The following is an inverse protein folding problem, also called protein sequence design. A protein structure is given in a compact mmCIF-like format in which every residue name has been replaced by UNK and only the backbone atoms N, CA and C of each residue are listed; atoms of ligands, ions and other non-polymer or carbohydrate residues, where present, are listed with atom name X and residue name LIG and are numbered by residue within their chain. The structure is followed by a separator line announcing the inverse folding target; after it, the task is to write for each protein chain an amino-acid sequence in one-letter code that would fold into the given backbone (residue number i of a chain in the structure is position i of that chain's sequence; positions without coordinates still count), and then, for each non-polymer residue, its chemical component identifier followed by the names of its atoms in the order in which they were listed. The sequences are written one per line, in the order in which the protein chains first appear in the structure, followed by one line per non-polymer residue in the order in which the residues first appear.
data_IF_176318701614
#
_entry.id   IF_176318701614
#
_cell.length_a   1.000
_cell.length_b   1.000
_cell.length_c   1.000
_cell.angle_alpha   90.00
_cell.angle_beta   90.00
_cell.angle_gamma   90.00
#
_symmetry.space_group_name_H-M   'P 1'
#
loop_
_entity.id
_entity.type
_entity.pdbx_description
1 polymer ?
#
# COMPACT_ATOMS: atom_id res chain seq x y z
N UNK A 1 -0.25 -31.38 27.57
CA UNK A 1 -1.23 -30.45 27.88
C UNK A 1 -0.31 -29.13 28.04
N UNK A 2 -1.34 -28.26 28.11
CA UNK A 2 -0.88 -26.38 27.39
C UNK A 2 0.00 -25.91 28.64
N UNK A 3 1.31 -25.46 28.86
CA UNK A 3 1.64 -24.56 29.98
C UNK A 3 0.46 -23.60 30.62
N UNK A 4 0.71 -23.59 31.78
CA UNK A 4 -0.17 -22.75 32.84
C UNK A 4 -0.03 -21.16 32.61
N UNK A 5 1.37 -21.29 32.88
CA UNK A 5 1.89 -19.91 32.49
C UNK A 5 2.17 -19.32 31.10
N UNK A 6 1.78 -20.01 30.23
CA UNK A 6 1.31 -19.66 29.06
C UNK A 6 -0.18 -19.36 29.12
N UNK A 7 -0.72 -19.73 29.28
CA UNK A 7 -2.22 -19.17 29.17
C UNK A 7 -2.45 -17.85 29.95
N UNK A 8 -1.72 -17.69 31.53
CA UNK A 8 -2.14 -16.69 32.34
C UNK A 8 -1.31 -15.48 31.45
N UNK A 9 -0.14 -15.47 30.63
CA UNK A 9 0.54 -14.71 29.99
C UNK A 9 -0.06 -14.06 28.59
N UNK A 10 -1.01 -14.87 28.22
CA UNK A 10 -1.74 -14.43 26.85
C UNK A 10 -2.45 -14.15 27.33
N UNK A 11 -3.59 -14.25 28.58
CA UNK A 11 -4.81 -13.89 29.04
C UNK A 11 -4.66 -12.39 29.77
N UNK A 12 -3.65 -12.56 30.59
CA UNK A 12 -2.51 -10.46 31.11
C UNK A 12 -2.74 -9.59 29.69
N UNK A 13 -1.51 -10.34 29.00
CA UNK A 13 -1.15 -9.61 27.72
C UNK A 13 -2.45 -9.40 27.02
N UNK A 14 -4.12 -9.70 26.55
CA UNK A 14 -4.83 -9.98 26.50
C UNK A 14 -5.82 -8.81 27.31
N UNK A 15 -5.55 -9.28 28.33
CA UNK A 15 -6.71 -7.82 29.42
C UNK A 15 -5.47 -6.50 29.58
N UNK A 16 -4.59 -6.53 29.32
CA UNK A 16 -3.53 -5.33 29.24
C UNK A 16 -3.74 -4.70 28.09
N UNK A 17 -3.95 -5.64 26.90
CA UNK A 17 -4.13 -4.50 25.51
C UNK A 17 -5.64 -4.27 25.31
N UNK A 18 -6.88 -4.78 26.01
CA UNK A 18 -8.21 -4.39 26.39
C UNK A 18 -8.49 -3.45 27.08
N UNK A 19 -7.33 -3.14 28.34
CA UNK A 19 -7.80 -1.91 29.10
C UNK A 19 -6.92 -1.19 28.52
N UNK A 20 -5.62 -1.30 27.42
CA UNK A 20 -4.83 -0.07 26.94
C UNK A 20 -5.63 0.40 25.93
N UNK A 21 -6.66 -0.45 24.95
CA UNK A 21 -7.32 0.15 24.01
C UNK A 21 -9.05 0.44 24.07
N UNK A 22 -8.83 0.74 25.66
CA UNK A 22 -9.83 2.09 26.28
C UNK A 22 -9.64 3.55 25.58
N UNK A 23 -7.82 3.45 25.98
CA UNK A 23 -7.46 4.70 25.49
C UNK A 23 -7.35 4.64 23.93
N UNK A 24 -8.37 5.69 23.12
CA UNK A 24 -7.97 5.92 21.70
C UNK A 24 -6.95 6.30 21.27
N UNK A 25 -5.70 6.76 21.79
CA UNK A 25 -4.46 7.23 20.98
C UNK A 25 -3.52 6.17 21.34
N UNK A 26 -3.06 5.82 22.31
CA UNK A 26 -2.05 4.67 22.98
C UNK A 26 -2.77 3.62 21.67
N UNK A 27 -4.08 3.11 21.42
CA UNK A 27 -4.07 1.67 20.32
C UNK A 27 -3.88 2.04 19.20
N UNK A 28 -3.89 3.03 18.83
CA UNK A 28 -3.74 3.43 17.37
C UNK A 28 -2.12 3.47 16.89
N UNK A 29 -1.61 4.13 18.07
CA UNK A 29 0.34 4.05 17.81
C UNK A 29 0.73 2.59 17.90
N UNK A 30 0.15 2.05 19.08
CA UNK A 30 0.91 0.72 19.25
C UNK A 30 0.50 -0.40 18.14
N UNK A 31 -0.84 -0.42 17.84
CA UNK A 31 -1.86 -0.89 17.11
C UNK A 31 -1.05 -1.06 15.63
N UNK A 32 -1.10 0.24 15.04
CA UNK A 32 -0.55 0.38 13.91
C UNK A 32 0.97 -0.16 13.52
N UNK A 33 2.53 0.17 15.04
CA UNK A 33 3.14 -0.46 14.54
C UNK A 33 3.51 -1.78 14.63
N UNK A 34 2.74 -2.32 15.36
CA UNK A 34 2.29 -4.22 16.01
C UNK A 34 1.89 -4.08 14.07
N UNK A 35 1.68 -3.96 13.80
CA UNK A 35 0.60 -4.60 12.17
C UNK A 35 1.92 -4.50 11.06
N UNK A 36 2.36 -3.22 11.49
CA UNK A 36 3.27 -2.85 10.33
C UNK A 36 4.56 -3.79 10.41
N UNK A 37 4.73 -3.80 11.40
CA UNK A 37 5.77 -4.91 11.73
C UNK A 37 5.71 -6.56 11.32
N UNK A 38 4.52 -6.50 11.61
CA UNK A 38 4.17 -8.44 11.25
C UNK A 38 4.05 -7.91 9.78
N UNK A 39 3.81 -7.30 9.00
CA UNK A 39 3.50 -7.37 7.93
C UNK A 39 5.19 -7.08 7.17
N UNK A 40 5.80 -6.13 7.38
CA UNK A 40 7.16 -5.69 6.69
C UNK A 40 8.05 -7.44 7.44
N UNK A 41 7.96 -8.02 8.40
CA UNK A 41 8.38 -9.43 8.61
C UNK A 41 7.69 -10.40 7.82
N UNK A 42 6.74 -10.57 7.12
CA UNK A 42 5.85 -11.01 6.04
C UNK A 42 6.49 -10.73 4.92
N UNK A 43 6.86 -9.55 4.39
CA UNK A 43 7.49 -9.24 3.28
C UNK A 43 8.77 -9.09 3.13
N UNK A 44 9.66 -9.54 4.14
CA UNK A 44 10.87 -9.82 3.89
C UNK A 44 11.17 -11.02 3.56
N UNK A 45 10.28 -12.29 3.30
CA UNK A 45 10.43 -13.37 3.04
C UNK A 45 10.32 -13.44 1.25
N UNK A 46 9.25 -12.51 1.00
CA UNK A 46 9.12 -12.39 -0.56
C UNK A 46 10.74 -11.18 -1.56
N UNK A 47 11.18 -10.53 -0.60
CA UNK A 47 12.78 -9.95 -1.03
C UNK A 47 13.74 -9.93 -0.74
N UNK A 48 14.05 -11.34 -1.10
CA UNK A 48 15.45 -11.84 -0.71
C UNK A 48 16.89 -10.72 -1.11
N UNK A 49 17.93 -10.79 -0.32
CA UNK A 49 19.22 -9.83 -0.43
C UNK A 49 19.75 -10.31 -1.57
N UNK A 50 20.26 -9.88 -2.62
CA UNK A 50 21.13 -10.13 -3.77
C UNK A 50 22.82 -9.67 -3.54
N UNK A 51 23.52 -10.13 -3.12
CA UNK A 51 25.00 -9.49 -2.83
C UNK A 51 25.60 -9.10 -4.04
N UNK A 52 25.38 -9.68 -4.87
CA UNK A 52 25.40 -8.98 -6.57
C UNK A 52 25.25 -7.79 -6.77
N UNK A 53 24.51 -7.08 -6.27
CA UNK A 53 23.82 -5.95 -6.21
C UNK A 53 24.02 -4.76 -5.61
N UNK A 54 24.68 -5.10 -4.10
CA UNK A 54 25.03 -4.22 -3.44
C UNK A 54 26.64 -3.34 -4.05
N UNK A 55 27.39 -3.74 -4.87
CA UNK A 55 28.67 -3.00 -5.81
C UNK A 55 28.13 -1.98 -6.70
N UNK A 56 27.21 -2.52 -7.51
CA UNK A 56 26.69 -1.71 -8.56
C UNK A 56 25.87 -0.75 -7.92
N UNK A 57 24.81 -0.43 -6.98
CA UNK A 57 23.95 0.47 -6.59
C UNK A 57 24.67 1.41 -6.17
N UNK A 58 25.73 1.20 -5.14
CA UNK A 58 26.51 2.38 -4.54
C UNK A 58 27.07 3.77 -5.36
N UNK A 59 27.03 3.58 -7.11
CA UNK A 59 27.63 4.67 -7.28
C UNK A 59 26.28 5.55 -7.55
N UNK A 60 25.59 5.04 -8.02
CA UNK A 60 24.43 5.96 -8.91
C UNK A 60 23.22 6.47 -8.22
N UNK A 61 23.25 6.58 -6.93
CA UNK A 61 22.54 6.74 -5.93
C UNK A 61 22.11 8.16 -6.01
N UNK A 62 22.31 9.35 -6.96
CA UNK A 62 21.73 11.20 -6.04
C UNK A 62 20.85 11.52 -7.27
N UNK A 63 21.00 10.78 -8.67
CA UNK A 63 19.52 12.01 -9.83
C UNK A 63 18.93 10.92 -10.01
N UNK A 64 18.94 9.49 -9.87
CA UNK A 64 17.07 9.23 -10.07
C UNK A 64 16.00 8.91 -9.83
N UNK A 65 14.61 9.39 -10.02
CA UNK A 65 13.49 10.04 -9.20
C UNK A 65 13.19 7.97 -8.95
N UNK A 66 12.99 8.10 -7.70
CA UNK A 66 12.30 7.02 -7.33
C UNK A 66 10.79 6.27 -7.96
N UNK A 67 11.04 5.35 -8.43
CA UNK A 67 9.78 4.49 -8.86
C UNK A 67 9.28 3.80 -7.76
N UNK A 68 7.77 4.08 -7.22
CA UNK A 68 6.86 3.97 -6.18
C UNK A 68 5.83 3.34 -6.73
N UNK A 69 5.82 2.17 -6.77
CA UNK A 69 4.91 0.68 -6.91
C UNK A 69 4.10 0.47 -6.15
N UNK A 70 2.71 1.09 -5.73
CA UNK A 70 1.12 -0.04 -5.29
C UNK A 70 1.59 -1.55 -5.31
N UNK A 71 1.60 -2.21 -4.54
CA UNK A 71 1.02 -3.34 -4.81
C UNK A 71 0.36 -4.51 -4.04
N UNK A 72 -0.77 -5.09 -4.80
CA UNK A 72 -1.62 -5.72 -4.43
C UNK A 72 -2.02 -7.41 -5.16
N UNK A 73 -0.93 -7.92 -4.31
CA UNK A 73 -0.42 -9.63 -4.95
C UNK A 73 -0.49 -10.65 -4.20
N UNK A 74 -1.31 -10.04 -3.04
CA UNK A 74 -2.03 -10.93 -2.25
C UNK A 74 -1.01 -11.56 -0.89
N UNK A 75 0.13 -10.84 -0.84
CA UNK A 75 1.04 -11.31 -0.25
C UNK A 75 0.95 -10.59 1.56
N UNK A 76 0.28 -9.40 1.05
CA UNK A 76 -0.47 -8.73 2.13
C UNK A 76 -2.10 -8.89 2.31
N UNK A 77 -2.61 -8.82 3.33
CA UNK A 77 -3.99 -8.78 3.16
C UNK A 77 -4.69 -7.45 3.12
N UNK A 78 -4.96 -6.87 2.16
CA UNK A 78 -5.11 -5.22 2.15
C UNK A 78 -6.02 -5.02 1.88
N UNK A 79 -7.48 -5.82 3.27
CA UNK A 79 -8.69 -5.17 3.50
C UNK A 79 -9.86 -5.82 1.67
N UNK A 80 -10.80 -5.30 1.82
CA UNK A 80 -11.53 -5.27 0.43
C UNK A 80 -11.50 -4.76 -0.75
N UNK A 81 -12.03 -4.75 -2.00
CA UNK A 81 -11.93 -3.64 -3.46
C UNK A 81 -11.42 -2.04 -2.85
N UNK A 82 -12.44 -1.65 -2.00
CA UNK A 82 -12.37 -0.07 -1.89
C UNK A 82 -11.32 0.21 -0.83
N UNK A 83 -10.95 -1.13 -0.10
CA UNK A 83 -9.74 -0.62 0.74
C UNK A 83 -8.46 -0.27 0.17
N UNK A 84 -8.26 -1.53 -0.48
CA UNK A 84 -7.02 -1.25 -1.96
C UNK A 84 -7.06 0.00 -2.79
N UNK A 85 -8.10 0.70 -3.28
CA UNK A 85 -8.38 1.67 -4.13
C UNK A 85 -7.96 2.59 -2.96
N UNK A 86 -8.22 3.23 -1.93
CA UNK A 86 -7.83 3.87 -1.03
C UNK A 86 -6.56 4.10 -0.84
N UNK A 87 -5.89 2.82 -0.40
CA UNK A 87 -4.11 3.04 -0.30
C UNK A 87 -3.85 3.38 -1.88
N UNK A 88 -4.13 3.13 -3.04
CA UNK A 88 -3.68 3.34 -4.62
C UNK A 88 -3.80 5.38 -4.70
N UNK A 89 -4.71 5.11 -4.52
CA UNK A 89 -5.52 6.46 -4.18
C UNK A 89 -4.38 7.62 -3.42
N UNK A 90 -4.23 7.13 -2.20
CA UNK A 90 -3.21 7.79 -1.39
C UNK A 90 -1.76 7.90 -1.37
N UNK A 91 -1.46 6.43 -1.79
CA UNK A 91 -0.07 6.63 -2.59
C UNK A 91 0.27 7.30 -4.00
N UNK A 92 -0.67 7.64 -4.69
CA UNK A 92 -0.54 8.09 -6.33
C UNK A 92 -0.36 9.77 -5.56
N UNK A 93 -1.29 10.13 -4.74
CA UNK A 93 -1.58 11.88 -4.30
C UNK A 93 0.02 11.95 -3.59
N UNK A 94 0.45 10.94 -2.85
CA UNK A 94 1.83 11.42 -2.03
C UNK A 94 2.66 11.45 -2.90
N UNK A 95 3.10 10.09 -4.56
CA UNK A 95 3.88 10.85 -5.16
C UNK A 95 3.71 11.71 -5.74
N UNK A 96 2.86 12.78 -6.39
CA UNK A 96 2.61 13.68 -7.20
C UNK A 96 3.29 14.66 -6.35
N UNK A 97 2.88 14.78 -4.79
CA UNK A 97 3.49 15.73 -3.78
C UNK A 97 5.47 15.61 -3.90
N UNK A 98 5.61 14.58 -3.75
CA UNK A 98 6.85 14.08 -3.87
C UNK A 98 7.73 13.87 -5.14
N UNK A 99 7.00 14.45 -6.02
CA UNK A 99 7.57 14.59 -7.61
C UNK A 99 7.99 13.10 -8.08
N UNK A 100 7.73 11.71 -7.49
CA UNK A 100 8.00 10.55 -7.61
C UNK A 100 7.46 9.88 -8.79
N UNK A 101 7.90 8.62 -9.82
CA UNK A 101 7.15 7.91 -10.43
C UNK A 101 6.24 6.94 -9.99
N UNK A 102 5.19 6.47 -10.22
CA UNK A 102 4.04 5.87 -9.66
C UNK A 102 3.69 5.09 -10.51
N UNK A 103 3.41 3.65 -10.06
CA UNK A 103 2.82 2.68 -11.08
C UNK A 103 2.19 1.55 -10.30
N UNK A 104 1.00 1.15 -10.26
CA UNK A 104 0.33 0.22 -10.13
C UNK A 104 0.62 -1.65 -10.16
N UNK A 105 0.94 -2.60 -9.49
CA UNK A 105 0.90 -3.93 -9.59
C UNK A 105 -0.28 -4.51 -8.94
N UNK A 106 -1.62 -4.71 -9.18
CA UNK A 106 -2.83 -5.41 -8.73
C UNK A 106 -3.28 -6.70 -9.66
N UNK A 107 -3.10 -7.44 -8.89
CA UNK A 107 -3.10 -8.87 -9.58
C UNK A 107 -4.02 -9.89 -8.32
N UNK A 108 -4.53 -9.35 -7.72
CA UNK A 108 -4.70 -9.91 -6.84
C UNK A 108 -5.68 -9.40 -5.75
N UNK A 109 -7.51 -9.74 -5.79
CA UNK A 109 -7.98 -11.34 -6.18
C UNK A 109 -8.26 -11.14 -7.42
N UNK A 110 -8.23 -10.22 -8.27
CA UNK A 110 -8.39 -10.12 -10.01
C UNK A 110 -7.45 -8.95 -10.51
N UNK A 111 -7.43 -9.19 -12.20
CA UNK A 111 -6.04 -8.28 -12.54
C UNK A 111 -7.15 -7.34 -12.95
N UNK A 112 -6.48 -5.69 -12.23
CA UNK A 112 -7.13 -4.44 -12.92
C UNK A 112 -7.15 -3.93 -13.97
N UNK A 113 -6.19 -4.41 -14.48
CA UNK A 113 -6.39 -4.02 -16.03
C UNK A 113 -7.25 -4.62 -16.59
N UNK A 114 -8.37 -5.83 -16.29
CA UNK A 114 -9.36 -6.02 -17.48
C UNK A 114 -10.39 -5.08 -16.80
N UNK A 115 -10.34 -4.24 -15.73
CA UNK A 115 -11.25 -3.72 -15.53
C UNK A 115 -11.29 -2.26 -15.75
N UNK A 116 -10.55 -1.59 -15.31
CA UNK A 116 -9.93 -0.27 -15.26
C UNK A 116 -8.30 -0.53 -16.29
N UNK A 117 -8.29 0.78 -16.89
CA UNK A 117 -7.18 1.20 -18.04
C UNK A 117 -6.67 2.53 -17.23
N UNK A 118 -5.33 2.78 -17.96
CA UNK A 118 -4.75 3.93 -17.49
C UNK A 118 -5.93 5.40 -18.23
N UNK A 119 -6.15 6.37 -17.82
CA UNK A 119 -6.93 7.66 -18.43
C UNK A 119 -5.77 9.05 -18.40
N UNK A 120 -5.57 9.59 -17.67
CA UNK A 120 -4.59 10.54 -17.88
C UNK A 120 -3.43 10.53 -17.06
N UNK A 121 -2.94 9.57 -16.55
CA UNK A 121 -1.39 9.16 -16.14
C UNK A 121 -1.30 7.81 -16.06
N UNK A 122 -0.45 7.14 -17.14
CA UNK A 122 -0.25 5.87 -17.17
C UNK A 122 0.90 5.45 -15.77
N UNK A 123 -0.40 4.35 -15.44
CA UNK A 123 -0.07 3.71 -13.93
C UNK A 123 0.47 2.53 -14.38
N UNK A 124 0.17 1.77 -15.52
CA UNK A 124 0.77 0.37 -16.04
C UNK A 124 1.80 -0.22 -15.68
N UNK A 125 2.02 -1.15 -15.43
CA UNK A 125 4.26 -1.75 -15.29
C UNK A 125 3.84 -3.20 -15.84
N UNK A 126 4.78 -4.02 -16.31
CA UNK A 126 4.50 -4.68 -17.01
C UNK A 126 5.70 -5.65 -15.53
N UNK A 127 5.48 -7.14 -15.25
CA UNK A 127 5.38 -7.87 -14.17
C UNK A 127 7.43 -8.01 -14.11
N UNK A 128 7.17 -8.25 -15.40
CA UNK A 128 9.00 -8.14 -15.45
C UNK A 128 10.09 -6.83 -15.16
N UNK A 129 9.26 -5.92 -15.08
CA UNK A 129 9.72 -4.79 -14.62
C UNK A 129 9.68 -4.42 -13.16
N UNK A 130 9.43 -5.45 -12.54
CA UNK A 130 9.08 -5.24 -10.70
C UNK A 130 10.42 -6.61 -10.15
N UNK A 131 11.09 -5.97 -9.29
CA UNK A 131 12.33 -6.46 -8.92
C UNK A 131 11.77 -6.64 -7.16
N UNK A 132 11.35 -7.86 -7.14
CA UNK A 132 11.39 -8.52 -6.16
C UNK A 132 12.24 -8.86 -5.31
N UNK A 133 13.73 -8.18 -5.21
CA UNK A 133 15.16 -7.90 -4.46
C UNK A 133 15.71 -7.12 -4.09
N UNK A 134 16.24 -7.34 -2.84
CA UNK A 134 17.11 -6.19 -2.21
C UNK A 134 18.42 -6.03 -2.86
N UNK A 135 19.01 -4.84 -3.12
CA UNK A 135 19.21 -3.82 -2.59
C UNK A 135 18.04 -3.47 -4.12
N UNK A 136 17.50 -3.99 -4.77
CA UNK A 136 16.95 -3.02 -6.09
C UNK A 136 15.39 -2.89 -5.83
N UNK A 137 14.84 -2.93 -4.80
CA UNK A 137 13.46 -2.99 -4.35
C UNK A 137 13.57 -2.86 -2.85
N UNK A 138 13.08 -1.87 -2.48
CA UNK A 138 12.65 -1.78 -0.72
C UNK A 138 10.93 -1.71 -0.68
N UNK A 139 10.76 -3.17 -0.06
CA UNK A 139 9.47 -3.33 0.78
C UNK A 139 8.49 -1.78 1.94
N UNK A 140 7.60 -1.44 1.14
CA UNK A 140 6.93 -0.29 2.81
C UNK A 140 5.59 -0.89 2.74
N UNK A 141 5.40 -1.45 3.99
CA UNK A 141 4.08 -1.46 4.54
C UNK A 141 3.36 -0.67 5.49
N UNK A 142 2.21 -0.34 4.94
CA UNK A 142 1.38 0.60 6.09
C UNK A 142 -0.16 0.26 5.68
N UNK A 143 -1.01 -0.67 7.01
CA UNK A 143 -1.62 -0.92 7.27
C UNK A 143 -2.31 -0.04 8.32
N UNK A 144 -3.69 1.04 8.00
CA UNK A 144 -4.39 1.87 8.92
C UNK A 144 -4.95 2.45 8.14
N UNK A 145 -6.41 2.57 8.38
CA UNK A 145 -7.72 3.65 8.61
C UNK A 145 -7.08 4.62 9.46
N UNK A 146 -7.21 5.73 8.88
CA UNK A 146 -7.34 7.09 9.74
C UNK A 146 -8.10 7.67 10.09
N UNK A 147 -9.04 7.64 11.63
CA UNK A 147 -9.76 8.05 11.70
C UNK A 147 -10.12 9.53 12.52
N UNK A 148 -8.87 10.57 12.00
CA UNK A 148 -9.09 11.66 12.49
C UNK A 148 -8.13 12.36 10.80
N UNK A 149 -8.00 13.13 10.98
CA UNK A 149 -7.49 14.13 10.31
C UNK A 149 -5.76 13.92 10.86
N UNK A 150 -5.89 14.66 12.23
CA UNK A 150 -3.73 13.92 12.90
C UNK A 150 -3.59 12.93 12.17
N UNK A 151 -4.54 12.08 12.81
CA UNK A 151 -3.71 10.89 12.14
C UNK A 151 -3.43 10.49 10.46
N UNK A 152 -4.74 10.59 9.71
CA UNK A 152 -4.20 10.71 8.49
C UNK A 152 -2.83 11.21 7.85
N UNK A 153 -2.66 12.56 8.32
CA UNK A 153 -1.25 13.28 8.56
C UNK A 153 -0.43 12.85 8.84
N UNK A 154 -0.33 12.00 10.07
CA UNK A 154 0.84 11.81 10.39
C UNK A 154 1.35 9.99 10.04
N UNK A 155 0.57 9.55 9.37
CA UNK A 155 0.45 7.84 8.23
C UNK A 155 1.51 8.98 6.96
N UNK A 156 0.29 9.72 6.09
CA UNK A 156 1.12 10.24 5.51
C UNK A 156 2.47 10.77 5.44
N UNK A 157 2.87 11.37 6.42
CA UNK A 157 4.34 11.68 6.95
C UNK A 157 5.26 10.16 6.91
N UNK A 158 4.63 9.54 7.45
CA UNK A 158 5.41 7.99 8.04
C UNK A 158 5.70 7.65 6.67
N UNK A 159 4.54 7.20 6.11
CA UNK A 159 4.95 7.16 4.61
C UNK A 159 5.67 7.59 3.88
N UNK A 160 5.66 8.52 3.98
CA UNK A 160 6.56 9.94 3.24
C UNK A 160 7.95 9.79 3.44
N UNK A 161 8.39 9.66 4.69
CA UNK A 161 9.59 9.21 4.98
C UNK A 161 10.06 7.91 4.98
N UNK A 162 9.41 7.00 4.66
CA UNK A 162 9.79 5.64 4.73
C UNK A 162 10.39 5.07 2.91
N UNK A 163 9.65 6.21 1.96
CA UNK A 163 9.80 5.98 0.63
C UNK A 163 10.89 7.03 0.81
N UNK A 164 11.46 7.88 1.05
CA UNK A 164 12.54 8.62 1.00
C UNK A 164 13.67 8.39 1.26
N UNK A 165 13.58 7.38 2.68
CA UNK A 165 14.61 6.76 2.90
C UNK A 165 15.36 5.45 2.49
N UNK A 166 14.38 4.74 1.61
CA UNK A 166 14.16 3.80 1.22
C UNK A 166 15.13 3.38 -0.10
N UNK A 167 16.12 2.16 0.30
CA UNK A 167 16.91 2.24 -0.70
C UNK A 167 16.61 1.64 -1.61
N UNK A 168 17.28 1.66 -2.97
CA UNK A 168 16.65 0.89 -4.60
C UNK A 168 15.62 2.22 -5.32
N UNK A 169 16.47 1.60 -6.58
CA UNK A 169 14.92 2.50 -7.47
C UNK A 169 13.69 2.10 -7.39
N UNK A 170 13.38 0.49 -6.74
CA UNK A 170 12.14 0.78 -6.38
C UNK A 170 11.53 0.55 -5.34
N UNK A 171 10.57 1.30 -5.07
CA UNK A 171 9.61 1.43 -3.30
C UNK A 171 8.47 0.81 -3.51
N UNK A 172 8.08 -0.46 -2.79
CA UNK A 172 7.19 -1.40 -3.42
C UNK A 172 6.36 -1.05 -1.90
N UNK A 173 5.05 0.04 -2.64
CA UNK A 173 4.44 0.06 -1.38
C UNK A 173 3.41 -0.84 -0.96
N UNK A 174 2.70 -1.40 -0.13
CA UNK A 174 1.50 -2.06 0.69
C UNK A 174 0.60 -1.21 1.89
N UNK A 175 -0.13 -0.80 0.95
CA UNK A 175 -1.43 0.08 2.00
C UNK A 175 -2.54 -0.21 1.57
N UNK A 176 -3.74 0.00 2.78
CA UNK A 176 -4.73 0.10 2.45
C UNK A 176 -5.38 1.67 3.48
N UNK A 177 -3.86 2.20 3.65
CA UNK A 177 -4.65 3.70 4.23
C UNK A 177 -5.13 5.01 3.50
N UNK A 178 -5.89 5.51 3.86
CA UNK A 178 -7.07 6.68 3.25
C UNK A 178 -6.26 8.02 4.00
N UNK A 179 -5.70 8.53 3.10
CA UNK A 179 -5.66 10.12 3.82
C UNK A 179 -6.87 11.00 3.38
N UNK A 180 -7.91 10.74 3.65
CA UNK A 180 -9.09 11.51 2.99
C UNK A 180 -9.07 13.21 3.38
N UNK A 181 -8.65 13.34 4.39
CA UNK A 181 -8.95 14.57 4.69
C UNK A 181 -7.93 15.47 4.24
N UNK A 182 -6.98 14.96 3.34
CA UNK A 182 -5.27 15.38 2.86
C UNK A 182 -5.48 15.88 0.81
N UNK A 183 -6.94 15.34 0.32
CA UNK A 183 -6.82 15.17 -0.88
C UNK A 183 -7.67 15.05 -1.40
N UNK A 184 -8.01 15.43 -3.00
CA UNK A 184 -9.37 15.02 -3.70
C UNK A 184 -9.57 13.71 -4.28
N UNK A 185 -9.72 12.76 -3.85
CA UNK A 185 -9.60 10.92 -3.79
C UNK A 185 -10.54 11.45 -5.52
N UNK A 186 -11.48 11.79 -5.77
CA UNK A 186 -12.55 12.26 -6.85
C UNK A 186 -11.49 12.14 -8.15
N UNK A 187 -11.01 13.63 -8.41
CA UNK A 187 -9.84 13.47 -8.97
C UNK A 187 -8.69 12.64 -9.26
N UNK A 188 -8.35 12.24 -8.19
CA UNK A 188 -7.08 11.11 -8.49
C UNK A 188 -7.97 9.98 -8.90
N UNK A 189 -8.77 9.41 -8.73
CA UNK A 189 -9.18 8.39 -9.41
C UNK A 189 -9.80 8.40 -10.88
N UNK A 190 -9.85 9.69 -11.25
CA UNK A 190 -10.49 10.03 -12.81
C UNK A 190 -9.20 10.48 -13.61
N UNK A 191 -7.94 11.11 -13.00
CA UNK A 191 -6.71 11.01 -13.33
C UNK A 191 -6.14 9.38 -13.99
N UNK A 192 -6.33 8.45 -12.58
CA UNK A 192 -5.80 7.35 -12.52
C UNK A 192 -6.62 6.40 -13.97
N UNK A 193 -8.23 6.17 -13.70
CA UNK A 193 -8.94 5.01 -13.96
C UNK A 193 -9.72 5.74 -15.11
N UNK A 194 -10.00 4.90 -16.41
CA UNK A 194 -11.40 5.20 -17.11
C UNK A 194 -11.67 3.51 -17.36
N UNK A 195 -12.90 3.18 -17.33
CA UNK A 195 -13.45 1.54 -17.34
C UNK A 195 -12.56 1.28 -18.71
N UNK A 196 -12.55 0.07 -19.15
CA UNK A 196 -12.12 -0.75 -20.13
C UNK A 196 -13.47 -0.53 -21.11
N UNK A 197 -12.63 -0.86 -22.74
CA UNK A 197 -14.03 -1.34 -23.51
C UNK A 197 -15.40 -2.71 -22.85
N UNK A 198 -14.59 -3.24 -22.38
CA UNK A 198 -15.47 -4.11 -22.16
C UNK A 198 -16.30 -4.05 -20.96
N UNK A 199 -15.96 -3.37 -19.98
CA UNK A 199 -16.50 -2.84 -18.42
C UNK A 199 -17.58 -1.70 -18.82
N UNK A 200 -17.26 -1.09 -20.08
CA UNK A 200 -17.93 0.10 -20.21
C UNK A 200 -19.30 -0.46 -21.06
N UNK A 201 -18.82 -1.32 -22.11
CA UNK A 201 -20.16 -1.74 -22.93
C UNK A 201 -21.15 -2.63 -21.40
N UNK A 202 -20.59 -3.13 -20.43
CA UNK A 202 -21.43 -4.11 -19.69
C UNK A 202 -22.25 -2.78 -18.83
N UNK A 203 -21.62 -1.57 -18.57
CA UNK A 203 -22.22 -0.58 -17.51
C UNK A 203 -23.38 0.36 -18.76
N UNK A 204 -22.78 0.07 -19.94
CA UNK A 204 -24.17 1.29 -21.00
C UNK A 204 -25.25 0.09 -21.57
N UNK A 205 -25.19 -1.74 -21.03
CA UNK A 205 -25.96 -2.32 -21.07
C UNK A 205 -26.98 -2.72 -19.97
N UNK A 206 -26.57 -2.14 -18.63
CA UNK A 206 -27.12 -2.57 -17.60
C UNK A 206 -27.78 -0.83 -17.54
N UNK A 207 -27.27 0.03 -18.22
CA UNK A 207 -28.18 1.39 -18.14
C UNK A 207 -29.10 1.53 -18.60
N UNK A 208 -29.25 0.73 -19.84
CA UNK A 208 -30.38 0.43 -21.03
C UNK A 208 -31.41 -0.08 -20.18
N UNK A 209 -31.11 -1.47 -19.42
CA UNK A 209 -32.04 -2.09 -19.27
C UNK A 209 -32.66 -1.45 -17.76
N UNK A 210 -32.01 -0.57 -17.18
CA UNK A 210 -32.71 0.02 -15.78
C UNK A 210 -33.25 1.53 -16.54
N UNK A 211 -33.17 1.91 -17.53
CA UNK A 211 -33.67 3.17 -17.95
C UNK A 211 -34.95 3.07 -19.10
N UNK A 212 -35.17 1.61 -18.83
CA UNK A 212 -36.74 0.85 -19.61
C UNK A 212 -37.54 0.87 -17.96
#
# INVERSE_FOLDING_TARGET
MANPFRRAYKRLHFETKRCLLANRYYNWYVFSRELTRIWDEKLQKHYPVKEEQLGANAQHKKEERKLVITICNGWIENGGWADRLKGILSTYMLCQEMGADFRIHFVHPFNLDRFLAPNTYDWYIKETEIHYSQPAATPVALEIGADSPYQAKKQKQWLKERIERAQGTQVHVYTNAMFSYLGDYSKAFHELFRPTDELQKAIDNQIQVLGD
#
